data_IF_902580373046
#
_entry.id   IF_902580373046
#
_cell.length_a   1.000
_cell.length_b   1.000
_cell.length_c   1.000
_cell.angle_alpha   90.00
_cell.angle_beta   90.00
_cell.angle_gamma   90.00
#
_symmetry.space_group_name_H-M   'P 1'
#
loop_
_entity.id
_entity.type
_entity.pdbx_description
1 polymer ?
#
# COMPACT_ATOMS: atom_id res chain seq x y z
N UNK A 1 -8.88 29.22 -15.23
CA UNK A 1 -8.32 28.28 -13.95
C UNK A 1 -8.02 26.82 -14.17
N UNK A 2 -6.40 26.57 -14.69
CA UNK A 2 -5.89 25.47 -15.00
C UNK A 2 -5.88 24.16 -14.02
N UNK A 3 -6.60 23.10 -13.89
CA UNK A 3 -6.86 22.82 -12.59
C UNK A 3 -5.34 21.69 -12.79
N UNK A 4 -4.42 22.03 -11.68
CA UNK A 4 -2.45 20.85 -11.66
C UNK A 4 -3.11 19.91 -11.29
N UNK A 5 -4.24 18.72 -11.46
CA UNK A 5 -4.45 17.90 -10.30
C UNK A 5 -4.21 16.83 -11.43
N UNK A 6 -2.95 16.27 -10.56
CA UNK A 6 -2.11 15.04 -11.08
C UNK A 6 -3.50 13.79 -10.05
N UNK A 7 -3.99 13.52 -10.96
CA UNK A 7 -4.94 11.82 -11.11
C UNK A 7 -3.46 10.83 -10.24
N UNK A 8 -4.52 9.84 -9.33
CA UNK A 8 -3.60 8.96 -9.43
C UNK A 8 -4.01 8.02 -10.35
N UNK A 9 -2.76 7.10 -10.58
CA UNK A 9 -2.95 6.53 -11.65
C UNK A 9 -4.00 5.25 -11.89
N UNK A 10 -5.28 5.31 -12.68
CA UNK A 10 -6.02 3.96 -12.51
C UNK A 10 -5.36 2.84 -12.55
N UNK A 11 -4.37 2.19 -13.11
CA UNK A 11 -3.06 1.05 -13.01
C UNK A 11 -2.64 0.39 -11.53
N UNK A 12 -2.74 2.09 -10.95
CA UNK A 12 -2.66 1.52 -9.02
C UNK A 12 -3.67 1.04 -8.63
N UNK A 13 -4.75 1.16 -8.96
CA UNK A 13 -5.92 1.10 -8.17
C UNK A 13 -6.06 -0.81 -8.58
N UNK A 14 -5.59 -1.13 -10.33
CA UNK A 14 -5.86 -2.29 -10.63
C UNK A 14 -4.73 -2.84 -10.17
N UNK A 15 -3.77 -2.56 -10.07
CA UNK A 15 -2.49 -3.27 -9.47
C UNK A 15 -2.94 -3.96 -7.69
N UNK A 16 -3.63 -2.86 -6.94
CA UNK A 16 -3.47 -2.44 -5.69
C UNK A 16 -4.43 -3.88 -5.48
N UNK A 17 -5.33 -4.12 -6.41
CA UNK A 17 -6.69 -5.48 -6.32
C UNK A 17 -6.02 -6.26 -6.66
N UNK A 18 -4.94 -6.53 -7.85
CA UNK A 18 -4.61 -7.84 -7.93
C UNK A 18 -3.46 -8.05 -6.79
N UNK A 19 -2.39 -7.27 -6.30
CA UNK A 19 -1.79 -8.08 -5.35
C UNK A 19 -2.58 -7.84 -4.06
N UNK A 20 -3.72 -7.99 -3.65
CA UNK A 20 -4.32 -8.10 -2.71
C UNK A 20 -5.04 -9.53 -2.73
N UNK A 21 -5.70 -9.90 -3.98
CA UNK A 21 -5.78 -11.61 -4.32
C UNK A 21 -4.27 -12.29 -4.02
N UNK A 22 -3.59 -11.93 -4.89
CA UNK A 22 -2.46 -12.98 -4.42
C UNK A 22 -1.75 -12.61 -3.19
N UNK A 23 -2.35 -12.01 -2.24
CA UNK A 23 -1.99 -11.91 -0.87
C UNK A 23 -3.14 -13.06 0.37
N UNK A 24 -4.25 -13.09 -0.41
CA UNK A 24 -4.73 -13.91 0.28
C UNK A 24 -4.17 -15.75 -0.45
N UNK A 25 -4.15 -15.37 -1.35
CA UNK A 25 -3.58 -17.00 -2.26
C UNK A 25 -1.95 -17.62 -1.33
N UNK A 26 -1.52 -16.08 -1.14
CA UNK A 26 0.03 -16.48 -0.17
C UNK A 26 -0.28 -17.08 0.94
N UNK A 27 -1.47 -16.73 1.67
CA UNK A 27 -1.82 -16.44 3.12
C UNK A 27 -2.81 -17.72 3.23
N UNK A 28 -3.66 -18.61 2.44
CA UNK A 28 -4.43 -19.96 1.99
C UNK A 28 -3.18 -20.75 1.94
N UNK A 29 -2.11 -20.62 0.78
CA UNK A 29 -1.26 -21.68 0.83
C UNK A 29 0.03 -21.86 2.40
N UNK A 30 0.60 -20.88 2.66
CA UNK A 30 0.82 -20.96 4.60
C UNK A 30 0.21 -21.81 5.25
N UNK A 31 -1.29 -21.14 5.21
CA UNK A 31 -2.05 -22.02 6.39
C UNK A 31 -2.15 -23.53 5.72
N UNK A 32 -1.96 -23.59 4.89
CA UNK A 32 -2.14 -25.22 4.45
C UNK A 32 -0.77 -25.91 4.51
N UNK A 33 0.38 -25.09 5.26
CA UNK A 33 1.79 -26.13 5.25
C UNK A 33 1.47 -27.23 6.90
N UNK A 34 2.10 -28.27 6.50
CA UNK A 34 1.88 -29.23 7.91
C UNK A 34 3.10 -29.96 7.68
N UNK A 35 3.38 -30.66 8.77
CA UNK A 35 4.24 -31.17 9.26
C UNK A 35 4.87 -32.91 8.58
N UNK A 36 3.57 -32.84 7.71
CA UNK A 36 3.50 -34.51 6.77
C UNK A 36 3.61 -33.82 4.91
N UNK A 37 3.41 -32.45 4.58
CA UNK A 37 3.71 -31.50 3.62
C UNK A 37 4.70 -30.41 3.24
N UNK A 38 5.62 -30.47 4.46
CA UNK A 38 5.87 -28.87 4.62
C UNK A 38 7.09 -28.86 3.66
N UNK A 39 7.71 -29.81 2.99
CA UNK A 39 8.72 -29.55 1.53
C UNK A 39 7.65 -28.85 0.10
N UNK A 40 6.77 -29.68 -0.29
CA UNK A 40 6.36 -28.90 -1.26
C UNK A 40 5.62 -28.08 -1.07
N UNK A 41 4.63 -28.02 -0.05
CA UNK A 41 3.74 -26.54 0.41
C UNK A 41 4.36 -25.60 0.93
N UNK A 42 5.69 -25.80 1.07
CA UNK A 42 6.58 -24.70 1.37
C UNK A 42 7.19 -24.02 0.46
N UNK A 43 7.52 -24.72 -0.70
CA UNK A 43 8.36 -24.05 -1.65
C UNK A 43 7.50 -23.61 -2.72
N UNK A 44 6.20 -24.20 -2.96
CA UNK A 44 4.86 -23.40 -3.09
C UNK A 44 4.68 -21.77 -3.06
N UNK A 45 4.90 -21.69 -1.42
CA UNK A 45 4.29 -20.97 -0.73
C UNK A 45 5.40 -19.63 -1.16
N UNK A 46 7.08 -20.10 -1.18
CA UNK A 46 8.02 -19.10 -1.13
C UNK A 46 7.92 -18.93 -2.55
N UNK A 47 7.20 -19.84 -3.98
CA UNK A 47 7.63 -18.83 -4.95
C UNK A 47 6.27 -18.14 -5.59
N UNK A 48 5.14 -18.27 -4.75
CA UNK A 48 3.99 -17.21 -4.43
C UNK A 48 4.70 -15.74 -4.10
N UNK A 49 5.23 -15.87 -2.93
CA UNK A 49 5.44 -14.98 -2.09
C UNK A 49 6.97 -14.00 -3.15
N UNK A 50 7.87 -14.88 -3.17
CA UNK A 50 9.60 -14.17 -4.44
C UNK A 50 8.35 -13.26 -5.98
N UNK A 51 7.15 -14.01 -6.38
CA UNK A 51 6.72 -13.49 -7.53
C UNK A 51 5.71 -12.44 -6.95
N UNK A 52 5.66 -12.13 -6.08
CA UNK A 52 4.83 -10.97 -5.00
C UNK A 52 5.55 -9.83 -4.80
N UNK A 53 6.47 -9.94 -4.17
CA UNK A 53 7.53 -8.90 -3.38
C UNK A 53 7.62 -7.78 -4.09
N UNK A 54 8.27 -8.23 -5.64
CA UNK A 54 8.68 -7.08 -6.09
C UNK A 54 7.38 -6.15 -6.77
N UNK A 55 6.15 -6.52 -6.90
CA UNK A 55 5.42 -5.77 -7.13
C UNK A 55 4.56 -5.19 -5.97
N UNK A 56 5.19 -5.33 -4.68
CA UNK A 56 4.27 -5.01 -3.69
C UNK A 56 5.17 -3.71 -3.45
N UNK A 57 6.83 -3.91 -3.35
CA UNK A 57 7.22 -2.74 -3.08
C UNK A 57 7.19 -1.77 -4.11
N UNK A 58 7.34 -2.18 -5.54
CA UNK A 58 6.70 -0.97 -6.30
C UNK A 58 5.61 0.08 -6.23
N UNK A 59 4.75 -0.83 -5.92
CA UNK A 59 2.96 -0.13 -5.75
C UNK A 59 3.40 0.57 -4.34
N UNK A 60 4.12 0.18 -3.04
CA UNK A 60 4.26 0.75 -1.57
C UNK A 60 5.14 2.61 -2.40
N UNK A 61 6.43 2.35 -3.01
CA UNK A 61 6.93 3.60 -3.30
C UNK A 61 5.92 4.25 -4.17
N UNK A 62 5.05 3.79 -4.67
CA UNK A 62 4.36 4.61 -5.72
C UNK A 62 3.24 5.82 -4.28
N UNK A 63 2.81 4.45 -4.13
CA UNK A 63 1.33 5.63 -3.09
C UNK A 63 2.54 6.07 -2.13
N UNK A 64 3.37 5.80 -1.48
CA UNK A 64 4.37 7.13 -0.88
C UNK A 64 4.52 8.51 -1.64
N UNK A 65 4.59 8.59 -2.75
CA UNK A 65 4.77 9.54 -4.02
C UNK A 65 3.51 10.39 -3.74
N UNK A 66 2.08 9.39 -4.05
CA UNK A 66 0.78 10.40 -3.77
C UNK A 66 0.89 11.07 -2.55
N UNK A 67 1.11 10.52 -1.68
CA UNK A 67 0.96 10.57 -0.22
C UNK A 67 1.63 12.01 0.07
N UNK A 68 2.89 11.66 -0.48
CA UNK A 68 3.69 12.91 0.31
C UNK A 68 3.20 14.31 -1.16
N UNK A 69 2.69 13.63 -2.46
CA UNK A 69 1.93 14.72 -3.09
C UNK A 69 0.73 15.61 -2.49
N UNK A 70 -0.14 14.34 -1.55
CA UNK A 70 -1.21 14.88 -0.97
C UNK A 70 -0.77 16.14 0.23
N UNK A 71 -0.14 15.61 1.08
CA UNK A 71 0.72 16.85 2.02
C UNK A 71 1.10 17.65 1.54
N UNK A 72 2.16 17.91 0.18
CA UNK A 72 2.61 18.81 -0.20
C UNK A 72 0.94 20.44 -0.54
N UNK A 73 0.04 19.52 -1.30
CA UNK A 73 -1.06 20.42 -1.66
C UNK A 73 -1.93 20.47 -0.41
N UNK A 74 -2.27 19.92 0.80
CA UNK A 74 -2.72 20.09 2.16
C UNK A 74 -1.89 21.52 2.30
N UNK A 75 -0.61 21.39 2.32
CA UNK A 75 0.09 22.11 2.91
C UNK A 75 0.08 23.67 2.16
N UNK A 76 0.06 23.78 0.91
CA UNK A 76 -0.36 24.66 0.29
C UNK A 76 -1.82 25.73 0.41
N UNK A 77 -2.66 24.04 0.51
CA UNK A 77 -4.15 24.62 0.85
C UNK A 77 -4.30 25.47 2.26
N UNK A 78 -3.36 25.06 3.13
CA UNK A 78 -2.53 25.48 4.31
C UNK A 78 -2.70 26.93 4.40
N UNK A 79 -1.61 27.21 3.63
CA UNK A 79 -0.68 28.76 3.74
C UNK A 79 -1.77 29.48 2.42
N UNK A 80 -2.76 28.99 1.88
CA UNK A 80 -3.59 29.82 1.02
C UNK A 80 -5.24 29.79 2.15
N UNK A 81 -5.15 28.90 2.81
CA UNK A 81 -6.13 29.16 3.76
C UNK A 81 -5.81 30.60 5.11
N UNK A 82 -4.81 30.59 5.60
CA UNK A 82 -3.70 31.24 6.28
C UNK A 82 -4.38 33.01 5.35
N UNK A 83 -4.32 32.50 3.90
CA UNK A 83 -3.82 33.75 3.53
C UNK A 83 -5.63 34.40 3.05
N UNK A 84 -6.74 33.36 2.92
CA UNK A 84 -8.23 33.27 2.66
C UNK A 84 -8.84 33.54 3.68
N UNK A 85 -8.17 33.46 4.93
CA UNK A 85 -8.41 33.87 6.76
C UNK A 85 -8.57 35.13 6.73
N UNK A 86 -8.16 35.88 5.61
CA UNK A 86 -8.49 37.43 5.70
C UNK A 86 -9.40 37.89 4.39
N UNK A 87 -10.15 36.85 4.04
CA UNK A 87 -11.43 36.98 2.88
C UNK A 87 -12.39 35.89 2.98
N UNK A 88 -13.28 36.65 3.82
CA UNK A 88 -14.62 35.58 4.91
C UNK A 88 -15.31 34.73 4.02
N UNK A 89 -15.47 34.52 2.25
CA UNK A 89 -16.70 33.90 1.80
C UNK A 89 -16.74 32.77 1.22
N UNK A 90 -15.85 31.70 0.87
CA UNK A 90 -15.73 30.20 0.40
C UNK A 90 -15.59 29.58 0.89
N UNK A 91 -16.14 28.90 2.49
CA UNK A 91 -15.54 28.34 3.54
C UNK A 91 -15.88 27.32 3.44
N UNK A 92 -17.40 27.34 2.89
CA UNK A 92 -18.59 26.08 2.59
C UNK A 92 -18.18 24.90 2.21
N UNK A 93 -18.16 25.47 0.73
CA UNK A 93 -17.65 24.22 -0.10
C UNK A 93 -16.60 23.31 -0.19
N UNK A 94 -15.60 23.97 0.73
CA UNK A 94 -14.11 23.46 1.45
C UNK A 94 -13.97 22.21 2.23
N UNK A 95 -14.96 22.71 3.12
CA UNK A 95 -15.79 21.99 4.53
C UNK A 95 -16.12 20.62 3.87
N UNK A 96 -17.14 21.00 2.90
CA UNK A 96 -17.79 19.84 2.33
C UNK A 96 -16.74 19.13 1.74
N UNK A 97 -15.69 19.00 0.97
CA UNK A 97 -14.85 18.38 0.30
C UNK A 97 -13.50 17.68 1.47
N UNK A 98 -13.39 18.69 2.29
CA UNK A 98 -12.47 18.27 3.39
C UNK A 98 -13.52 17.10 4.00
N UNK A 99 -14.64 17.18 4.05
CA UNK A 99 -15.17 16.24 5.07
C UNK A 99 -15.05 14.60 4.09
N UNK A 100 -15.37 14.55 2.81
CA UNK A 100 -15.01 13.23 2.26
C UNK A 100 -13.91 13.00 2.36
N UNK A 101 -12.89 13.60 1.80
CA UNK A 101 -11.10 13.48 1.49
C UNK A 101 -10.95 12.92 3.20
N UNK A 102 -11.14 12.95 4.70
CA UNK A 102 -11.09 12.47 5.74
C UNK A 102 -11.93 11.11 5.66
N UNK A 103 -12.91 11.05 5.43
CA UNK A 103 -13.16 10.10 5.75
C UNK A 103 -12.87 8.88 4.51
N UNK A 104 -12.24 9.30 3.03
CA UNK A 104 -11.20 8.27 2.85
C UNK A 104 -10.22 7.93 3.10
N UNK A 105 -9.69 9.12 3.99
CA UNK A 105 -8.28 9.06 4.49
C UNK A 105 -8.82 7.65 5.82
N UNK A 106 -9.68 8.15 6.53
CA UNK A 106 -10.23 6.98 7.75
C UNK A 106 -10.23 5.52 7.54
N UNK A 107 -10.90 5.46 5.56
CA UNK A 107 -11.21 4.03 5.50
C UNK A 107 -9.46 3.40 4.86
N UNK A 108 -8.68 4.04 4.21
CA UNK A 108 -7.70 3.56 3.70
C UNK A 108 -6.72 3.28 5.12
N UNK A 109 -6.51 4.10 6.46
CA UNK A 109 -5.88 3.74 7.44
C UNK A 109 -6.43 2.13 8.31
N UNK A 110 -7.40 1.91 7.89
CA UNK A 110 -8.15 1.05 8.99
C UNK A 110 -7.67 -0.20 7.39
N UNK A 111 -7.94 -0.32 6.29
CA UNK A 111 -7.53 -0.80 5.47
C UNK A 111 -5.49 -1.89 5.44
N UNK A 112 -5.01 -0.42 6.10
CA UNK A 112 -3.63 -0.63 5.92
C UNK A 112 -2.81 -1.33 7.54
N UNK A 113 -3.78 -0.77 8.75
CA UNK A 113 -3.90 -1.77 9.92
C UNK A 113 -4.03 -2.74 9.47
N UNK A 114 -5.35 -3.59 8.80
CA UNK A 114 -5.80 -5.02 8.19
C UNK A 114 -4.11 -5.70 7.86
N UNK A 115 -3.75 -5.01 7.15
CA UNK A 115 -2.56 -5.00 6.42
C UNK A 115 -1.64 -5.53 7.43
N UNK A 116 -1.22 -4.70 8.16
CA UNK A 116 -0.21 -4.93 8.93
C UNK A 116 -0.73 -6.12 10.31
N UNK A 117 -1.71 -6.43 10.23
CA UNK A 117 -2.05 -7.12 11.40
C UNK A 117 -1.54 -8.93 10.64
N UNK A 118 -1.74 -8.96 9.65
CA UNK A 118 -1.23 -9.80 8.82
C UNK A 118 0.46 -10.53 8.39
N UNK A 119 1.31 -8.70 8.36
CA UNK A 119 2.78 -9.33 8.00
C UNK A 119 2.95 -9.54 9.89
N UNK A 120 2.23 -9.63 10.71
CA UNK A 120 2.81 -9.71 12.44
C UNK A 120 2.10 -11.31 12.27
N UNK A 121 1.40 -12.17 11.19
CA UNK A 121 1.12 -13.59 11.44
C UNK A 121 2.00 -14.50 10.15
N UNK A 122 2.73 -13.88 9.36
CA UNK A 122 3.76 -14.67 8.88
C UNK A 122 4.39 -15.40 9.83
N UNK A 123 5.05 -16.43 9.30
CA UNK A 123 5.97 -17.14 10.37
C UNK A 123 7.47 -16.50 10.33
N UNK A 124 8.00 -15.71 11.30
CA UNK A 124 9.86 -15.32 11.27
C UNK A 124 10.17 -15.95 10.38
N UNK A 125 9.94 -17.94 10.32
CA UNK A 125 11.27 -19.06 9.51
C UNK A 125 10.79 -18.58 8.41
N UNK A 126 9.68 -18.18 7.24
CA UNK A 126 9.44 -18.20 6.41
C UNK A 126 10.03 -16.26 5.62
N UNK A 127 10.63 -15.67 6.39
CA UNK A 127 10.63 -14.32 6.22
C UNK A 127 11.67 -14.15 6.19
N UNK A 128 12.75 -14.76 7.13
CA UNK A 128 14.29 -15.41 7.03
C UNK A 128 14.92 -16.07 5.56
N UNK A 129 13.75 -17.00 5.38
CA UNK A 129 14.13 -17.63 3.75
C UNK A 129 14.12 -17.08 2.39
N UNK A 130 13.20 -15.98 3.02
CA UNK A 130 12.70 -14.83 1.65
C UNK A 130 14.05 -13.73 1.42
N UNK A 131 14.56 -13.49 2.52
CA UNK A 131 16.19 -12.39 2.79
C UNK A 131 17.09 -13.82 2.17
N UNK A 132 17.37 -14.74 2.81
CA UNK A 132 18.49 -15.44 1.86
C UNK A 132 18.24 -16.23 0.45
N UNK A 133 17.04 -16.63 -0.06
CA UNK A 133 16.79 -16.21 -1.32
C UNK A 133 16.96 -15.21 -2.10
N UNK A 134 16.63 -13.85 -1.84
CA UNK A 134 17.00 -12.93 -2.37
C UNK A 134 18.56 -12.23 -2.36
N UNK A 135 19.08 -12.45 -1.45
CA UNK A 135 20.51 -12.46 -1.60
C UNK A 135 21.40 -13.59 -2.15
N UNK A 136 20.87 -14.57 -2.40
CA UNK A 136 21.09 -15.05 -3.45
C UNK A 136 21.00 -15.29 -4.85
N UNK A 137 20.02 -14.48 -5.00
CA UNK A 137 19.49 -14.01 -6.62
C UNK A 137 20.52 -12.48 -7.12
N UNK A 138 21.21 -11.90 -6.18
CA UNK A 138 21.97 -10.40 -6.35
C UNK A 138 23.55 -10.96 -6.64
N UNK A 139 23.69 -12.26 -6.11
CA UNK A 139 25.62 -12.89 -6.25
C UNK A 139 25.92 -13.93 -7.65
N UNK A 140 24.23 -13.90 -8.72
CA UNK A 140 24.51 -14.85 -9.96
C UNK A 140 24.21 -13.46 -11.23
N UNK A 141 25.03 -12.34 -11.00
CA UNK A 141 24.54 -11.72 -12.45
C UNK A 141 26.15 -10.69 -12.26
#
# INVERSE_FOLDING_TARGET
>A
METKRKHVPTWLYKLGGRLDKQYGEIVSALSDINAFNAGKKRDKALELVAAWLPEVEKFSKEIGRQQAYIDSLKEQIGQEADYAGRMRDEKYEQELKVQKANQRIFELQRTNEQMGRLLSKIPPEVLEELQRTGRNKSRER
#
